data_IF_887618404536
#
_entry.id   IF_887618404536
#
_cell.length_a   1.000
_cell.length_b   1.000
_cell.length_c   1.000
_cell.angle_alpha   90.00
_cell.angle_beta   90.00
_cell.angle_gamma   90.00
#
_symmetry.space_group_name_H-M   'P 1'
#
loop_
_entity.id
_entity.type
_entity.pdbx_description
1 polymer ?
#
# COMPACT_ATOMS: atom_id res chain seq x y z
N UNK A 1 -5.52 33.49 4.87
CA UNK A 1 -5.88 32.23 5.99
C UNK A 1 -6.01 30.84 5.63
N UNK A 2 -5.96 30.43 6.26
CA UNK A 2 -5.77 28.72 5.11
C UNK A 2 -7.58 28.48 5.13
N UNK A 3 -7.43 28.01 3.89
CA UNK A 3 -9.01 27.35 3.79
C UNK A 3 -9.32 26.01 3.37
N UNK A 4 -10.21 25.24 2.96
CA UNK A 4 -10.64 23.76 2.75
C UNK A 4 -10.06 23.64 1.74
N UNK A 5 -8.93 22.41 1.48
CA UNK A 5 -8.18 22.22 0.44
C UNK A 5 -7.09 22.42 0.17
N UNK A 6 -6.77 23.39 1.12
CA UNK A 6 -5.07 24.01 0.68
C UNK A 6 -3.95 22.82 1.26
N UNK A 7 -3.03 22.37 0.37
CA UNK A 7 -2.15 21.74 1.02
C UNK A 7 -1.09 22.75 1.96
N UNK A 8 -0.50 21.69 3.79
CA UNK A 8 -0.02 22.96 3.97
C UNK A 8 0.79 22.13 5.14
N UNK A 9 1.96 22.42 5.29
CA UNK A 9 2.88 21.99 6.16
C UNK A 9 3.17 23.03 7.52
N UNK A 10 2.92 22.30 8.49
CA UNK A 10 2.91 22.78 9.96
C UNK A 10 3.47 23.54 10.62
N UNK A 11 5.02 22.88 10.25
CA UNK A 11 6.38 23.20 10.46
C UNK A 11 7.38 23.18 9.22
N UNK A 12 8.34 24.00 9.79
CA UNK A 12 9.82 23.77 8.43
C UNK A 12 10.28 22.48 8.74
N UNK A 13 9.85 21.83 9.26
CA UNK A 13 10.67 20.11 10.04
C UNK A 13 9.91 19.22 8.64
N UNK A 14 8.29 19.97 8.68
CA UNK A 14 7.49 19.26 7.68
C UNK A 14 7.89 19.41 6.06
N UNK A 15 8.20 20.64 5.91
CA UNK A 15 8.79 20.86 4.53
C UNK A 15 9.87 19.61 4.31
N UNK A 16 11.04 19.75 5.20
CA UNK A 16 12.33 18.51 5.15
C UNK A 16 11.68 17.32 4.98
N UNK A 17 10.93 17.25 5.65
CA UNK A 17 10.44 15.59 5.74
C UNK A 17 9.50 15.31 4.69
N UNK A 18 9.10 16.39 3.72
CA UNK A 18 7.90 15.99 2.75
C UNK A 18 6.77 15.70 3.61
N UNK A 19 5.98 16.52 4.70
CA UNK A 19 4.91 15.73 5.65
C UNK A 19 4.36 16.92 5.35
N UNK A 20 2.86 16.85 4.65
CA UNK A 20 1.45 17.53 4.10
C UNK A 20 0.33 16.86 4.65
N UNK A 21 -0.44 18.17 4.97
CA UNK A 21 -1.89 17.78 4.85
C UNK A 21 -2.44 18.85 4.47
N UNK A 22 -3.68 18.48 4.05
CA UNK A 22 -5.14 18.76 3.33
C UNK A 22 -6.04 19.73 4.55
N UNK A 23 -6.04 20.98 4.78
CA UNK A 23 -6.91 21.29 5.61
C UNK A 23 -8.67 20.80 5.23
N UNK A 24 -9.25 20.17 5.99
CA UNK A 24 -10.93 19.83 6.04
C UNK A 24 -11.72 20.68 6.22
N UNK A 25 -11.35 21.52 7.56
CA UNK A 25 -11.69 22.59 8.20
C UNK A 25 -11.22 23.61 8.79
N UNK A 26 -11.93 24.23 9.00
CA UNK A 26 -11.29 25.89 9.50
C UNK A 26 -12.40 26.52 10.57
N UNK A 27 -12.04 26.11 11.70
CA UNK A 27 -13.18 26.45 12.74
C UNK A 27 -12.36 27.33 13.77
N UNK A 28 -12.97 28.46 14.28
CA UNK A 28 -12.88 29.80 14.98
C UNK A 28 -12.79 29.15 16.37
N UNK A 29 -11.96 28.28 17.68
CA UNK A 29 -12.02 28.08 18.98
C UNK A 29 -12.45 28.75 19.92
N UNK A 30 -11.37 30.22 19.96
CA UNK A 30 -11.50 31.23 20.15
C UNK A 30 -11.26 32.54 19.67
N UNK A 31 -11.38 33.34 19.98
CA UNK A 31 -11.11 34.85 19.52
C UNK A 31 -9.53 34.81 18.95
N UNK A 32 -8.39 33.90 19.97
CA UNK A 32 -7.41 34.14 19.70
C UNK A 32 -6.45 33.04 19.15
N UNK A 33 -8.09 31.59 18.60
CA UNK A 33 -6.92 30.49 18.35
C UNK A 33 -7.74 30.24 17.17
N UNK A 34 -7.59 28.87 16.52
CA UNK A 34 -8.05 28.51 15.09
C UNK A 34 -7.94 27.25 15.09
N UNK A 35 -8.78 26.33 15.31
CA UNK A 35 -8.94 24.82 15.00
C UNK A 35 -9.09 24.66 13.23
N UNK A 36 -7.68 23.36 13.14
CA UNK A 36 -7.59 22.93 11.89
C UNK A 36 -8.15 21.55 11.91
N UNK A 37 -9.08 21.09 11.13
CA UNK A 37 -8.99 19.67 10.65
C UNK A 37 -8.55 19.43 9.63
N UNK A 38 -7.29 18.07 10.02
CA UNK A 38 -6.40 18.34 8.83
C UNK A 38 -6.14 16.48 8.34
N UNK A 39 -6.29 16.13 7.20
CA UNK A 39 -6.18 15.06 6.55
C UNK A 39 -4.72 14.67 5.63
N UNK A 40 -4.43 13.70 5.86
CA UNK A 40 -3.31 13.16 4.52
C UNK A 40 -3.89 13.16 3.36
N UNK A 41 -2.80 13.49 2.65
CA UNK A 41 -3.37 13.75 1.29
C UNK A 41 -3.31 12.64 -0.10
N UNK A 42 -2.58 12.09 0.68
CA UNK A 42 -3.19 10.20 0.05
C UNK A 42 -4.24 9.67 0.51
N UNK A 43 -4.45 10.29 1.82
CA UNK A 43 -6.10 9.33 2.65
C UNK A 43 -5.59 9.08 3.65
N UNK A 44 -6.47 9.00 4.73
CA UNK A 44 -5.79 8.57 5.94
C UNK A 44 -6.89 8.98 7.30
N UNK A 45 -6.49 9.09 8.37
CA UNK A 45 -7.72 9.65 9.27
C UNK A 45 -7.60 11.36 9.47
N UNK A 46 -8.58 11.75 9.85
CA UNK A 46 -8.49 13.49 10.39
C UNK A 46 -7.93 13.35 11.47
N UNK A 47 -7.22 14.42 11.94
CA UNK A 47 -6.76 15.02 13.02
C UNK A 47 -6.65 16.28 13.29
N UNK A 48 -7.17 17.16 14.69
CA UNK A 48 -7.34 18.41 14.91
C UNK A 48 -6.35 18.83 15.31
N UNK A 49 -5.76 20.20 14.66
CA UNK A 49 -4.64 20.59 15.81
C UNK A 49 -5.54 22.30 15.75
N UNK A 50 -4.69 22.78 16.94
CA UNK A 50 -5.29 24.36 17.24
C UNK A 50 -4.00 24.60 17.07
N UNK A 51 -4.37 26.01 16.53
CA UNK A 51 -3.27 27.36 16.08
C UNK A 51 -3.67 28.53 17.21
N UNK A 52 -2.48 29.13 17.50
CA UNK A 52 -2.62 30.61 17.56
C UNK A 52 -3.18 31.57 16.05
N UNK A 53 -4.04 32.53 16.34
CA UNK A 53 -4.41 33.64 15.11
C UNK A 53 -2.56 34.18 15.41
N UNK A 54 -2.49 34.03 13.95
CA UNK A 54 -1.02 34.40 13.21
C UNK A 54 -0.16 33.53 13.15
N UNK A 55 -0.34 32.33 13.76
CA UNK A 55 1.11 31.20 13.65
C UNK A 55 1.31 31.00 11.76
N UNK A 56 2.34 31.07 11.63
CA UNK A 56 2.48 30.87 9.92
C UNK A 56 2.89 29.10 9.84
N UNK A 57 2.19 29.20 8.51
CA UNK A 57 2.30 27.54 7.91
C UNK A 57 2.88 27.59 6.79
N UNK A 58 3.76 26.65 6.38
CA UNK A 58 3.36 26.52 4.47
C UNK A 58 2.88 26.10 3.79
N UNK A 59 2.53 26.82 2.71
CA UNK A 59 1.29 26.31 1.98
C UNK A 59 2.18 25.54 0.63
N UNK A 60 1.70 24.66 -0.11
CA UNK A 60 2.16 24.18 -1.34
C UNK A 60 2.12 25.03 -2.08
N UNK A 61 1.03 26.04 -2.19
CA UNK A 61 0.45 26.70 -3.09
C UNK A 61 -0.50 25.66 -4.17
N UNK A 62 -1.52 24.99 -3.41
CA UNK A 62 -2.22 23.71 -4.67
C UNK A 62 -3.62 23.54 -3.92
N UNK A 63 -4.41 23.63 -4.40
CA UNK A 63 -5.59 22.67 -3.70
C UNK A 63 -6.12 21.64 -4.36
N UNK A 64 -6.39 20.77 -2.77
CA UNK A 64 -6.95 19.52 -3.40
C UNK A 64 -8.45 19.78 -3.45
N UNK A 65 -9.04 18.65 -3.52
CA UNK A 65 -10.61 18.55 -3.84
C UNK A 65 -10.97 17.67 -2.65
N UNK A 66 -11.17 18.25 -1.24
CA UNK A 66 -11.42 17.46 -0.14
C UNK A 66 -12.76 16.71 -0.32
N UNK A 67 -13.48 16.66 -1.29
CA UNK A 67 -14.17 15.84 -1.33
C UNK A 67 -13.74 14.06 -2.21
N UNK A 68 -12.71 14.59 -2.57
CA UNK A 68 -12.23 13.41 -3.27
C UNK A 68 -10.65 12.43 -2.58
N UNK A 69 -10.28 13.11 -1.44
CA UNK A 69 -9.48 12.28 -0.57
C UNK A 69 -10.24 11.26 0.78
N UNK A 70 -9.83 10.44 0.14
CA UNK A 70 -10.52 9.42 0.97
C UNK A 70 -10.23 9.07 2.48
N UNK A 71 -11.44 8.58 3.59
CA UNK A 71 -10.88 8.58 4.94
C UNK A 71 -10.74 6.73 5.09
N UNK A 72 -9.43 6.74 4.65
CA UNK A 72 -8.68 5.16 5.22
C UNK A 72 -8.33 5.42 6.88
N UNK A 73 -8.44 4.18 7.65
CA UNK A 73 -8.12 3.65 8.40
C UNK A 73 -6.87 2.55 8.14
N UNK A 74 -5.72 2.29 8.62
CA UNK A 74 -4.89 1.22 8.35
C UNK A 74 -5.34 0.00 9.29
N UNK A 75 -5.02 -1.45 8.16
CA UNK A 75 -5.61 -2.28 9.02
C UNK A 75 -5.09 -2.60 10.18
N UNK A 76 -5.58 -3.10 11.18
CA UNK A 76 -5.26 -4.04 11.94
C UNK A 76 -5.06 -5.31 11.81
N UNK A 77 -3.59 -5.41 11.87
CA UNK A 77 -2.92 -7.21 11.85
C UNK A 77 -3.00 -8.23 12.52
N UNK A 78 -3.48 -7.41 14.04
CA UNK A 78 -2.81 -8.00 15.35
C UNK A 78 -3.91 -9.60 15.41
N UNK A 79 -5.16 -9.54 14.57
CA UNK A 79 -5.71 -10.79 14.82
C UNK A 79 -5.62 -11.56 13.21
N UNK A 80 -5.11 -11.27 12.50
CA UNK A 80 -4.85 -11.74 10.93
C UNK A 80 -4.09 -12.73 10.99
N UNK A 81 -4.75 -13.98 10.69
CA UNK A 81 -3.96 -15.12 10.53
C UNK A 81 -3.02 -15.20 8.84
N UNK A 82 -1.85 -14.88 8.79
CA UNK A 82 -1.20 -15.01 7.80
C UNK A 82 -0.67 -16.22 6.82
N UNK A 83 -1.01 -15.94 5.47
CA UNK A 83 -1.32 -17.25 4.43
C UNK A 83 -0.13 -16.96 3.52
N UNK A 84 0.49 -17.72 2.87
CA UNK A 84 1.37 -17.23 1.71
C UNK A 84 0.34 -17.06 0.83
N UNK A 85 1.23 -15.93 -0.17
CA UNK A 85 0.12 -15.54 -1.00
C UNK A 85 -0.69 -14.07 -0.65
N UNK A 86 -0.64 -14.10 0.49
CA UNK A 86 -0.87 -12.86 1.16
C UNK A 86 -0.04 -11.77 0.79
N UNK A 87 -0.97 -10.31 0.97
CA UNK A 87 0.24 -9.00 0.48
C UNK A 87 -0.36 -8.13 1.74
N UNK A 88 0.70 -7.23 1.83
CA UNK A 88 1.02 -6.33 2.77
C UNK A 88 1.04 -4.92 1.66
N UNK A 89 0.25 -4.16 2.19
CA UNK A 89 1.14 -2.78 1.48
C UNK A 89 1.21 -1.59 2.73
N UNK A 90 1.97 -0.64 2.22
CA UNK A 90 2.34 0.31 3.24
C UNK A 90 2.40 1.34 2.56
N UNK A 91 1.86 2.66 2.62
CA UNK A 91 1.97 4.00 1.93
C UNK A 91 1.91 5.01 3.48
N UNK A 92 3.23 6.05 2.81
CA UNK A 92 3.25 7.07 3.88
C UNK A 92 2.50 8.47 3.50
N UNK A 93 0.96 8.17 3.88
CA UNK A 93 0.09 8.86 3.51
C UNK A 93 -0.01 10.29 3.17
N UNK A 94 0.73 11.03 4.19
CA UNK A 94 1.35 12.07 4.21
C UNK A 94 1.86 13.13 3.34
N UNK A 95 2.77 12.17 2.66
CA UNK A 95 3.76 12.46 1.52
C UNK A 95 2.70 12.17 0.17
N UNK A 96 3.03 13.60 -0.55
CA UNK A 96 1.74 13.12 -2.06
C UNK A 96 2.83 12.84 -3.08
N UNK A 97 3.90 12.45 -2.69
CA UNK A 97 5.16 11.32 -3.60
C UNK A 97 5.36 10.52 -3.02
N UNK A 98 4.91 10.00 -2.26
CA UNK A 98 5.04 8.47 -1.22
C UNK A 98 4.90 7.53 -2.61
N UNK A 99 5.87 6.38 -2.55
CA UNK A 99 5.53 5.47 -3.39
C UNK A 99 4.98 4.04 -2.60
N UNK A 100 3.79 3.43 -2.70
CA UNK A 100 3.78 2.41 -1.89
C UNK A 100 4.55 1.56 -1.55
N UNK A 101 4.84 0.67 -0.83
CA UNK A 101 5.59 -0.57 -0.48
C UNK A 101 4.74 -1.45 -0.49
N UNK A 102 4.97 -2.46 -0.71
CA UNK A 102 4.39 -4.15 -0.72
C UNK A 102 5.08 -5.20 -0.38
N UNK A 103 4.93 -5.86 0.29
CA UNK A 103 5.09 -7.16 0.80
C UNK A 103 4.54 -7.96 0.54
N UNK A 104 4.53 -9.42 -0.13
CA UNK A 104 4.32 -10.79 -0.41
C UNK A 104 4.71 -12.14 0.60
N UNK A 105 3.80 -12.69 1.15
CA UNK A 105 4.36 -13.40 2.43
C UNK A 105 4.78 -14.98 1.44
N UNK A 106 5.56 -15.38 1.25
CA UNK A 106 6.31 -16.86 0.86
C UNK A 106 6.77 -18.12 1.74
N UNK A 107 6.76 -19.01 1.45
CA UNK A 107 7.33 -19.87 2.27
C UNK A 107 7.47 -19.44 3.77
N UNK A 108 6.43 -18.95 4.82
CA UNK A 108 6.73 -18.67 6.28
C UNK A 108 7.06 -16.93 6.48
N UNK A 109 7.86 -16.56 5.37
CA UNK A 109 8.31 -14.75 5.62
C UNK A 109 7.71 -13.99 4.82
N UNK A 110 7.26 -12.63 4.86
CA UNK A 110 7.51 -11.98 4.31
C UNK A 110 8.41 -11.22 3.14
N UNK A 111 7.96 -10.63 1.99
CA UNK A 111 9.69 -10.39 1.27
C UNK A 111 8.92 -8.92 0.43
N UNK A 112 10.06 -7.96 0.13
CA UNK A 112 9.50 -6.62 -0.21
C UNK A 112 9.72 -6.79 -1.53
N UNK A 113 8.34 -6.71 -2.41
CA UNK A 113 8.07 -6.80 -3.26
C UNK A 113 8.25 -4.70 -3.94
N UNK A 114 10.30 -4.93 -3.97
CA UNK A 114 10.46 -3.62 -4.68
C UNK A 114 11.28 -4.41 -5.97
N UNK A 115 12.11 -3.76 -6.70
CA UNK A 115 12.93 -5.00 -8.45
C UNK A 115 14.33 -5.22 -7.22
N UNK A 116 14.38 -5.32 -5.98
CA UNK A 116 15.49 -5.44 -5.23
C UNK A 116 16.05 -6.70 -4.57
N UNK A 117 16.53 -7.94 -5.25
CA UNK A 117 16.66 -9.17 -5.05
C UNK A 117 17.64 -9.25 -3.62
N UNK A 118 17.13 -8.43 -2.89
CA UNK A 118 18.39 -8.70 -1.74
C UNK A 118 18.18 -7.98 -0.46
N UNK A 119 16.84 -8.26 0.14
CA UNK A 119 16.12 -7.62 1.08
C UNK A 119 16.23 -9.18 2.57
N UNK A 120 16.53 -8.73 3.75
CA UNK A 120 16.03 -10.20 3.97
C UNK A 120 14.58 -10.64 4.41
N UNK A 121 14.30 -11.95 4.44
CA UNK A 121 12.80 -12.08 4.14
C UNK A 121 12.60 -11.69 6.16
N UNK A 122 11.48 -11.30 6.26
CA UNK A 122 10.62 -10.72 7.44
C UNK A 122 9.76 -11.62 8.13
N UNK A 123 9.74 -12.01 9.31
CA UNK A 123 8.93 -13.05 10.10
C UNK A 123 7.44 -12.62 10.37
N UNK A 124 6.74 -13.04 10.49
CA UNK A 124 5.34 -12.59 11.24
C UNK A 124 4.87 -11.49 11.88
N UNK A 125 6.04 -11.75 12.89
CA UNK A 125 5.99 -11.02 14.27
C UNK A 125 6.65 -9.63 14.23
N UNK A 126 7.73 -9.78 13.21
CA UNK A 126 8.47 -8.28 12.77
C UNK A 126 7.25 -7.53 12.31
N UNK A 127 6.94 -7.94 10.71
CA UNK A 127 6.04 -7.13 9.86
C UNK A 127 5.06 -6.89 10.74
N UNK A 128 4.25 -7.47 11.69
CA UNK A 128 3.65 -6.65 12.77
C UNK A 128 3.78 -5.56 13.62
N UNK A 129 5.39 -5.97 13.93
CA UNK A 129 5.67 -4.67 14.67
C UNK A 129 5.97 -3.36 13.42
N UNK A 130 6.45 -3.73 12.54
CA UNK A 130 6.69 -2.81 11.60
C UNK A 130 5.86 -2.14 11.01
N UNK A 131 4.83 -2.87 11.28
CA UNK A 131 3.28 -2.21 10.61
C UNK A 131 2.26 -1.26 11.66
N UNK A 132 2.95 -1.52 12.83
CA UNK A 132 2.30 -0.55 14.17
C UNK A 132 3.29 0.93 13.91
N UNK A 133 4.64 0.58 14.39
CA UNK A 133 5.65 1.45 13.88
C UNK A 133 5.37 2.66 12.98
N UNK A 134 4.88 1.78 11.62
CA UNK A 134 4.88 2.75 10.35
C UNK A 134 3.56 3.51 10.39
N UNK A 135 2.49 2.88 11.34
CA UNK A 135 0.88 3.76 11.29
C UNK A 135 1.05 4.83 12.39
N UNK A 136 1.97 4.84 13.24
CA UNK A 136 1.98 5.25 14.55
C UNK A 136 3.16 6.83 12.97
N UNK A 137 3.60 6.46 12.58
CA UNK A 137 4.18 7.68 11.66
C UNK A 137 3.45 7.80 10.30
N UNK A 138 2.20 7.90 10.15
CA UNK A 138 1.21 8.18 9.79
C UNK A 138 1.48 7.83 8.16
N UNK A 139 1.41 6.38 8.40
CA UNK A 139 1.27 4.99 7.05
C UNK A 139 -0.27 4.53 6.98
N UNK A 140 -0.74 4.30 6.00
CA UNK A 140 -1.59 3.33 5.64
C UNK A 140 -1.26 2.11 5.21
N UNK A 141 -1.55 1.10 6.24
CA UNK A 141 -1.22 -0.19 5.76
C UNK A 141 -2.45 -0.62 5.34
N UNK A 142 -2.66 -1.89 4.35
CA UNK A 142 -3.23 -2.45 3.70
C UNK A 142 -3.10 -3.73 4.14
N UNK A 143 -4.02 -5.09 4.58
CA UNK A 143 -3.81 -6.10 4.35
C UNK A 143 -4.86 -6.86 2.90
N UNK A 144 -4.36 -7.31 2.36
CA UNK A 144 -4.98 -7.75 0.71
C UNK A 144 -4.65 -9.82 0.74
N UNK A 145 -6.15 -10.37 1.92
CA UNK A 145 -5.73 -11.63 1.69
C UNK A 145 -5.16 -12.46 0.41
N UNK A 146 -4.51 -13.30 0.29
CA UNK A 146 -4.81 -13.79 -0.84
C UNK A 146 -5.77 -14.33 -1.89
N UNK A 147 -5.79 -14.58 -3.11
CA UNK A 147 -7.30 -14.60 -3.58
C UNK A 147 -7.77 -15.86 -3.45
N UNK A 148 -8.23 -16.21 -2.94
CA UNK A 148 -9.19 -17.38 -2.99
C UNK A 148 -9.61 -17.54 -4.43
N UNK A 149 -8.74 -18.37 -5.11
CA UNK A 149 -9.14 -19.62 -5.99
C UNK A 149 -11.08 -19.83 -5.52
N UNK A 150 -11.82 -19.15 -5.97
CA UNK A 150 -12.91 -19.95 -6.31
C UNK A 150 -12.54 -21.15 -6.90
N UNK A 151 -13.01 -22.62 -5.74
CA UNK A 151 -12.66 -23.69 -7.03
C UNK A 151 -14.10 -23.35 -8.21
N UNK A 152 -13.43 -22.88 -8.89
CA UNK A 152 -14.20 -22.87 -10.53
C UNK A 152 -14.17 -24.60 -10.51
N UNK A 153 -15.21 -24.93 -10.90
CA UNK A 153 -15.39 -26.11 -11.28
C UNK A 153 -14.39 -26.65 -11.84
N UNK A 154 -13.48 -27.79 -11.73
CA UNK A 154 -12.52 -28.19 -12.22
C UNK A 154 -12.37 -28.72 -13.51
N UNK A 155 -12.61 -27.75 -14.17
CA UNK A 155 -12.51 -27.80 -16.08
C UNK A 155 -11.24 -28.66 -16.27
N UNK A 156 -11.13 -29.54 -16.54
CA UNK A 156 -9.73 -30.33 -16.44
C UNK A 156 -9.20 -29.05 -17.72
N UNK A 157 -8.00 -28.74 -17.53
CA UNK A 157 -7.72 -27.83 -18.82
C UNK A 157 -7.24 -28.87 -19.82
N UNK A 158 -7.87 -28.47 -20.89
CA UNK A 158 -7.50 -29.37 -22.29
C UNK A 158 -6.31 -29.20 -22.81
N UNK A 159 -5.56 -30.77 -22.37
CA UNK A 159 -3.84 -30.77 -22.92
C UNK A 159 -3.83 -31.59 -24.41
N UNK A 160 -3.44 -30.73 -25.08
CA UNK A 160 -3.34 -31.34 -26.48
C UNK A 160 -1.94 -31.34 -26.48
N UNK A 161 -1.43 -32.86 -27.29
CA UNK A 161 -0.15 -33.34 -27.76
C UNK A 161 0.16 -32.66 -28.91
N UNK A 162 1.03 -31.56 -29.21
CA UNK A 162 1.56 -30.44 -30.46
C UNK A 162 2.84 -31.58 -30.75
N UNK A 163 3.19 -32.22 -30.55
CA UNK A 163 4.53 -33.03 -30.88
C UNK A 163 4.63 -34.06 -30.44
N UNK A 164 5.20 -35.42 -31.11
CA UNK A 164 5.34 -36.34 -31.02
C UNK A 164 6.81 -37.03 -32.06
N UNK A 165 8.42 -37.30 -31.21
CA UNK A 165 9.35 -37.72 -31.28
C UNK A 165 9.35 -38.89 -30.87
N UNK A 166 10.24 -39.87 -31.72
CA UNK A 166 10.25 -41.02 -31.44
C UNK A 166 11.90 -41.38 -32.17
N UNK A 167 12.63 -42.17 -31.11
CA UNK A 167 13.84 -43.25 -31.49
C UNK A 167 13.56 -44.29 -30.90
N UNK A 168 13.92 -45.64 -32.16
CA UNK A 168 13.59 -47.15 -32.10
C UNK A 168 14.26 -47.91 -33.18
N UNK A 169 14.54 -48.82 -33.02
CA UNK A 169 15.39 -49.98 -34.00
C UNK A 169 14.72 -49.69 -34.74
N UNK A 170 13.62 -49.05 -35.40
CA UNK A 170 13.18 -49.56 -36.47
C UNK A 170 13.41 -48.07 -37.09
N UNK A 171 13.96 -47.17 -36.78
CA UNK A 171 14.10 -45.85 -37.01
C UNK A 171 13.96 -44.94 -36.07
N UNK A 172 14.66 -43.71 -37.11
CA UNK A 172 14.40 -42.58 -36.45
C UNK A 172 12.90 -41.26 -37.11
N UNK A 173 12.42 -41.38 -36.20
CA UNK A 173 11.07 -40.85 -36.71
C UNK A 173 9.95 -41.04 -36.01
N UNK A 174 8.74 -40.47 -36.08
CA UNK A 174 7.56 -41.57 -36.23
C UNK A 174 6.78 -42.14 -37.38
N UNK A 175 7.24 -41.85 -38.46
CA UNK A 175 6.42 -41.91 -39.32
C UNK A 175 7.36 -43.66 -39.44
N UNK A 176 8.80 -43.56 -39.29
CA UNK A 176 9.35 -45.27 -39.07
C UNK A 176 9.10 -46.21 -37.99
N UNK A 177 8.67 -45.30 -36.88
CA UNK A 177 7.50 -46.06 -35.76
C UNK A 177 6.80 -46.61 -36.36
N UNK A 178 5.45 -46.18 -36.86
CA UNK A 178 3.93 -46.43 -37.46
C UNK A 178 4.03 -47.60 -38.10
N UNK A 179 5.45 -47.54 -39.62
CA UNK A 179 5.08 -48.17 -40.51
C UNK A 179 5.45 -49.35 -40.08
N UNK A 180 6.43 -49.89 -38.85
CA UNK A 180 6.93 -51.24 -38.84
C UNK A 180 6.28 -51.74 -38.06
#
# INVERSE_FOLDING_TARGET
EVIPGDLVALSEQDVAENTWYVVMHTLPETPHTIRLTLRPPLGGIDHDEVFERGHQVTTACRRMDVGAIPEITSTDLGPVEFRDGDRITSLRAVDPRAVEESYTRRWGHWHRDLDRRAEDPVPDEELRNLAEQVTQKGHVVRHYPRPRRAAEAYAPRRVVVTGLGAVTPLGVGVEELWRG
#
